data_IF_869657256723
#
_entry.id   IF_869657256723
#
_cell.length_a   1.000
_cell.length_b   1.000
_cell.length_c   1.000
_cell.angle_alpha   90.00
_cell.angle_beta   90.00
_cell.angle_gamma   90.00
#
_symmetry.space_group_name_H-M   'P 1'
#
loop_
_entity.id
_entity.type
_entity.pdbx_description
1 polymer ?
#
# COMPACT_ATOMS: atom_id res chain seq x y z
N UNK A 1 -25.36 -7.81 -8.66
CA UNK A 1 -25.29 -6.66 -8.61
C UNK A 1 -25.22 -6.24 -10.35
N UNK A 2 -26.12 -4.42 -9.94
CA UNK A 2 -26.28 -3.55 -11.10
C UNK A 2 -24.51 -2.65 -11.51
N UNK A 3 -24.64 -2.68 -12.60
CA UNK A 3 -23.53 -2.30 -13.05
C UNK A 3 -22.65 -3.21 -14.14
N UNK A 4 -21.36 -2.60 -14.48
CA UNK A 4 -20.43 -3.42 -15.62
C UNK A 4 -18.88 -3.86 -14.65
N UNK A 5 -17.87 -4.94 -15.05
CA UNK A 5 -16.83 -4.59 -14.66
C UNK A 5 -15.92 -4.20 -15.96
N UNK A 6 -15.30 -3.28 -15.98
CA UNK A 6 -14.36 -3.15 -17.21
C UNK A 6 -12.62 -3.96 -16.87
N UNK A 7 -12.06 -4.56 -17.65
CA UNK A 7 -10.74 -4.64 -17.91
C UNK A 7 -10.38 -4.26 -19.37
N UNK A 8 -9.54 -2.76 -18.94
CA UNK A 8 -9.73 -1.86 -20.60
C UNK A 8 -8.14 -2.57 -21.36
N UNK A 9 -7.92 -2.24 -22.19
CA UNK A 9 -7.16 -2.46 -23.43
C UNK A 9 -5.36 -2.86 -22.94
N UNK A 10 -4.87 -3.70 -23.41
CA UNK A 10 -3.58 -4.11 -22.67
C UNK A 10 -3.19 -4.60 -21.23
N UNK A 11 -4.53 -4.89 -20.64
CA UNK A 11 -4.42 -4.70 -18.93
C UNK A 11 -3.93 -6.72 -19.42
N UNK A 12 -2.71 -6.88 -18.38
CA UNK A 12 -2.11 -8.39 -18.08
C UNK A 12 -2.42 -8.90 -16.64
N UNK A 13 -3.32 -9.44 -16.72
CA UNK A 13 -3.32 -10.62 -15.09
C UNK A 13 -3.01 -11.78 -14.91
N UNK A 14 -2.03 -11.88 -13.80
CA UNK A 14 -1.65 -13.72 -13.48
C UNK A 14 -2.61 -14.61 -13.53
N UNK A 15 -2.12 -15.19 -12.77
CA UNK A 15 -2.77 -16.31 -12.11
C UNK A 15 -3.31 -15.91 -10.84
N UNK A 16 -4.79 -16.16 -10.38
CA UNK A 16 -5.30 -16.01 -9.43
C UNK A 16 -5.47 -14.88 -9.31
N UNK A 17 -5.98 -13.97 -10.19
CA UNK A 17 -6.42 -12.45 -9.51
C UNK A 17 -7.71 -12.24 -9.52
N UNK A 18 -8.13 -11.71 -9.02
CA UNK A 18 -9.28 -11.67 -8.25
C UNK A 18 -9.86 -10.01 -8.94
N UNK A 19 -10.93 -9.85 -9.83
CA UNK A 19 -11.39 -8.55 -10.31
C UNK A 19 -13.13 -8.65 -9.37
N UNK A 20 -13.36 -8.05 -8.47
CA UNK A 20 -14.83 -7.93 -8.56
C UNK A 20 -15.69 -7.00 -9.11
N UNK A 21 -16.73 -6.93 -8.42
CA UNK A 21 -18.12 -6.71 -9.59
C UNK A 21 -17.50 -4.71 -9.64
N UNK A 22 -18.15 -3.96 -10.30
CA UNK A 22 -18.37 -2.50 -10.64
C UNK A 22 -16.79 -2.33 -11.01
N UNK A 23 -15.74 -2.45 -11.13
CA UNK A 23 -14.43 -2.04 -10.82
C UNK A 23 -14.38 -2.22 -12.31
N UNK A 24 -12.59 -1.09 -12.33
CA UNK A 24 -12.66 -0.37 -13.37
C UNK A 24 -11.36 -0.60 -13.44
N UNK A 25 -10.00 -1.21 -14.49
CA UNK A 25 -9.16 -1.20 -14.74
C UNK A 25 -8.43 -1.08 -15.97
N UNK A 26 -7.51 0.33 -15.92
CA UNK A 26 -7.41 1.16 -16.57
C UNK A 26 -6.50 0.42 -17.54
N UNK A 27 -6.37 1.03 -18.90
CA UNK A 27 -5.51 0.12 -20.08
C UNK A 27 -4.26 0.16 -19.47
N UNK A 28 -3.53 -0.81 -20.12
CA UNK A 28 -2.36 -1.18 -19.72
C UNK A 28 -1.24 -1.81 -18.51
N UNK A 29 -2.60 -1.67 -17.40
CA UNK A 29 -2.27 -2.14 -15.91
C UNK A 29 -1.70 -3.50 -15.68
N UNK A 30 -0.63 -3.63 -15.29
CA UNK A 30 -0.75 -5.32 -14.63
C UNK A 30 -0.97 -5.70 -13.31
N UNK A 31 -0.77 -6.93 -13.41
CA UNK A 31 -1.16 -7.29 -12.06
C UNK A 31 -0.33 -8.73 -11.85
N UNK A 32 0.64 -8.99 -11.08
CA UNK A 32 1.30 -9.73 -10.64
C UNK A 32 0.20 -11.43 -9.72
N UNK A 33 0.68 -12.19 -9.58
CA UNK A 33 -0.47 -13.19 -9.14
C UNK A 33 -1.31 -13.15 -7.48
N UNK A 34 -2.26 -13.30 -7.37
CA UNK A 34 -3.34 -13.55 -6.07
C UNK A 34 -3.41 -11.81 -6.24
N UNK A 35 -3.40 -11.01 -6.85
CA UNK A 35 -3.90 -9.55 -6.54
C UNK A 35 -5.65 -9.87 -6.79
N UNK A 36 -5.68 -8.92 -5.44
CA UNK A 36 -7.74 -8.94 -5.70
C UNK A 36 -8.22 -7.29 -5.13
N UNK A 37 -8.77 -7.15 -6.07
CA UNK A 37 -9.21 -5.80 -6.23
C UNK A 37 -11.11 -5.95 -6.25
N UNK A 38 -11.14 -5.24 -4.65
CA UNK A 38 -12.62 -4.96 -4.20
C UNK A 38 -13.81 -4.46 -4.72
N UNK A 39 -15.08 -4.74 -4.97
CA UNK A 39 -15.80 -4.02 -5.88
C UNK A 39 -16.24 -2.43 -5.66
N UNK A 40 -16.21 -2.06 -7.02
CA UNK A 40 -16.54 -0.12 -7.13
C UNK A 40 -15.61 0.26 -6.87
N UNK A 41 -14.08 -0.24 -7.16
CA UNK A 41 -12.71 0.09 -7.14
C UNK A 41 -12.54 0.79 -8.46
N UNK A 42 -12.07 1.70 -8.99
CA UNK A 42 -11.28 2.48 -10.35
C UNK A 42 -9.66 2.69 -10.24
N UNK A 43 -9.34 1.07 -10.99
CA UNK A 43 -7.47 1.55 -11.15
C UNK A 43 -7.40 2.08 -12.35
N UNK A 44 -6.92 3.36 -12.35
CA UNK A 44 -5.91 3.96 -13.10
C UNK A 44 -5.79 3.22 -14.27
N UNK A 45 -4.63 3.72 -15.49
CA UNK A 45 -3.63 3.42 -16.58
C UNK A 45 -2.71 3.18 -16.51
N UNK A 46 -1.59 2.05 -16.90
CA UNK A 46 -0.22 1.85 -16.44
C UNK A 46 0.30 1.34 -15.22
N UNK A 47 -0.73 1.31 -14.14
CA UNK A 47 0.17 0.91 -13.12
C UNK A 47 0.61 -0.30 -12.93
N UNK A 48 1.65 -0.96 -11.86
CA UNK A 48 1.93 -2.62 -11.58
C UNK A 48 1.48 -2.54 -10.33
N UNK A 49 1.27 -4.11 -9.72
CA UNK A 49 0.46 -4.28 -8.69
C UNK A 49 1.47 -5.49 -8.52
N UNK A 50 2.26 -5.94 -7.50
CA UNK A 50 3.37 -7.12 -7.05
C UNK A 50 2.01 -8.20 -6.48
N UNK A 51 2.71 -9.16 -6.67
CA UNK A 51 2.04 -10.30 -5.86
C UNK A 51 1.04 -10.14 -4.87
N UNK A 52 -0.21 -10.39 -4.48
CA UNK A 52 -0.58 -10.65 -3.36
C UNK A 52 -1.03 -9.20 -2.32
N UNK A 53 -1.32 -8.19 -3.96
CA UNK A 53 -1.37 -6.67 -3.39
C UNK A 53 -3.20 -6.80 -3.39
N UNK A 54 -3.84 -6.24 -1.99
CA UNK A 54 -5.19 -6.00 -1.54
C UNK A 54 -5.47 -4.82 -2.03
N UNK A 55 -6.50 -4.68 -2.42
CA UNK A 55 -7.57 -3.11 -3.21
C UNK A 55 -8.48 -3.04 -2.31
N UNK A 56 -8.70 -1.94 -1.82
CA UNK A 56 -10.36 -2.17 -0.98
C UNK A 56 -11.54 -1.51 -1.89
N UNK A 57 -12.56 -1.47 -1.54
CA UNK A 57 -13.49 -1.66 -2.16
C UNK A 57 -13.79 -0.03 -2.17
N UNK A 58 -14.61 0.59 -3.15
CA UNK A 58 -15.01 2.27 -3.23
C UNK A 58 -14.06 3.14 -3.01
N UNK A 59 -12.38 2.65 -3.47
CA UNK A 59 -12.19 3.56 -3.69
C UNK A 59 -11.29 4.05 -5.30
N UNK A 60 -10.57 4.72 -5.54
CA UNK A 60 -9.62 5.29 -6.82
C UNK A 60 -8.17 5.33 -6.65
N UNK A 61 -7.50 4.72 -7.71
CA UNK A 61 -6.32 4.58 -7.76
C UNK A 61 -5.85 5.09 -8.88
N UNK A 62 -4.96 6.06 -8.43
CA UNK A 62 -4.73 6.92 -10.22
C UNK A 62 -3.76 6.07 -10.96
N UNK A 63 -3.51 6.81 -12.06
CA UNK A 63 -2.97 6.44 -12.93
C UNK A 63 -0.86 6.51 -12.29
N UNK A 64 -0.34 4.90 -12.85
CA UNK A 64 1.17 4.75 -12.71
C UNK A 64 1.35 4.90 -11.36
N UNK A 65 0.53 4.10 -10.35
CA UNK A 65 0.52 3.60 -9.40
C UNK A 65 1.37 1.92 -10.17
N UNK A 66 2.67 2.16 -8.91
CA UNK A 66 3.36 0.92 -8.51
C UNK A 66 3.43 0.82 -6.91
N UNK A 67 2.72 -0.88 -7.02
CA UNK A 67 2.73 -1.34 -5.39
C UNK A 67 3.14 -2.46 -4.95
N UNK A 68 4.53 -2.43 -4.35
CA UNK A 68 5.03 -3.61 -4.08
C UNK A 68 4.55 -4.59 -3.54
N UNK A 69 5.14 -5.85 -3.41
CA UNK A 69 4.24 -7.26 -3.35
C UNK A 69 3.74 -7.60 -1.68
N UNK A 70 2.37 -7.53 -1.53
CA UNK A 70 1.81 -7.60 -0.12
C UNK A 70 1.00 -6.72 0.31
N UNK A 71 1.29 -5.20 -0.72
CA UNK A 71 0.86 -4.15 -0.10
C UNK A 71 -1.00 -3.79 0.05
N UNK A 72 -1.22 -3.78 1.09
CA UNK A 72 -2.65 -3.60 1.59
C UNK A 72 -2.80 -2.18 1.50
N UNK A 73 -4.31 -1.71 0.58
CA UNK A 73 -4.34 -0.31 -0.12
C UNK A 73 -6.00 -0.03 0.85
N UNK A 74 -6.22 0.48 1.71
CA UNK A 74 -7.29 1.22 2.51
C UNK A 74 -7.96 2.11 1.89
N UNK A 75 -7.42 2.99 1.15
CA UNK A 75 -7.94 4.35 0.73
C UNK A 75 -7.52 4.83 -0.86
N UNK A 76 -8.32 5.60 -1.60
CA UNK A 76 -7.25 6.05 -2.35
C UNK A 76 -5.80 7.06 -2.88
N UNK A 77 -5.46 6.24 -3.54
CA UNK A 77 -4.56 6.95 -4.35
C UNK A 77 -3.76 7.94 -5.19
N UNK A 78 -3.09 8.20 -5.20
CA UNK A 78 -2.99 9.31 -6.20
C UNK A 78 -2.13 8.72 -7.64
N UNK A 79 -1.99 9.68 -7.95
CA UNK A 79 -1.05 9.27 -9.83
C UNK A 79 0.32 9.23 -9.32
N UNK A 80 1.27 8.40 -9.81
CA UNK A 80 2.51 8.28 -10.15
C UNK A 80 3.54 8.05 -8.84
N UNK A 81 2.49 7.54 -8.14
CA UNK A 81 2.68 7.14 -6.76
C UNK A 81 3.92 5.53 -6.61
N UNK A 82 4.97 5.56 -6.08
CA UNK A 82 4.91 4.35 -5.82
C UNK A 82 5.37 3.74 -4.26
N UNK A 83 4.77 2.61 -3.89
CA UNK A 83 4.32 2.45 -2.39
C UNK A 83 4.46 1.23 -1.68
N UNK A 84 4.96 0.65 -1.05
CA UNK A 84 4.87 -0.46 -0.41
C UNK A 84 3.98 -0.86 1.26
N UNK A 85 3.69 -1.76 1.82
CA UNK A 85 3.22 -2.08 2.85
C UNK A 85 1.75 -1.98 3.24
N UNK A 86 1.49 -2.12 4.34
CA UNK A 86 0.13 -2.31 5.12
C UNK A 86 0.19 -1.34 5.98
N UNK A 87 -0.68 -0.02 6.18
CA UNK A 87 -0.73 0.67 4.88
C UNK A 87 0.46 1.17 4.16
N UNK A 88 0.38 1.56 2.71
CA UNK A 88 1.37 1.29 1.36
C UNK A 88 1.98 2.96 2.34
N UNK A 89 3.33 2.95 2.18
CA UNK A 89 4.24 3.84 2.54
C UNK A 89 5.57 4.09 1.13
N UNK A 90 6.25 5.32 1.03
CA UNK A 90 7.40 5.71 0.10
C UNK A 90 8.12 3.88 0.61
N UNK A 91 8.89 4.21 -0.54
CA UNK A 91 9.32 2.88 -0.51
C UNK A 91 11.04 2.84 0.60
N UNK A 92 11.63 3.94 0.46
CA UNK A 92 12.67 4.48 1.22
C UNK A 92 12.32 4.58 2.43
N UNK A 93 11.40 5.32 3.08
CA UNK A 93 10.84 4.83 4.55
C UNK A 93 10.43 4.04 4.93
N UNK A 94 9.59 2.61 4.19
CA UNK A 94 9.53 1.61 4.24
C UNK A 94 10.54 0.33 4.94
N UNK A 95 11.65 0.52 4.03
CA UNK A 95 12.68 -0.56 3.84
C UNK A 95 13.60 0.65 5.72
N UNK A 96 13.69 1.92 5.45
CA UNK A 96 14.20 2.25 6.81
C UNK A 96 13.41 1.82 7.99
N UNK A 97 12.31 1.76 8.29
CA UNK A 97 11.20 1.16 9.50
C UNK A 97 11.56 -0.41 9.35
N UNK A 98 11.32 -1.27 8.03
CA UNK A 98 11.88 -2.28 8.69
C UNK A 98 12.99 -2.70 9.25
N UNK A 99 14.24 -2.01 8.68
CA UNK A 99 15.75 -2.57 9.31
C UNK A 99 15.14 -2.18 11.21
N UNK A 100 14.50 -1.14 11.49
CA UNK A 100 14.41 -0.87 12.71
C UNK A 100 13.46 -1.54 13.42
N UNK A 101 12.47 -2.19 12.94
CA UNK A 101 11.36 -2.55 13.38
C UNK A 101 11.20 -3.57 14.29
N UNK A 102 12.62 -4.52 14.50
CA UNK A 102 12.87 -5.43 15.48
C UNK A 102 13.19 -4.93 16.76
N UNK A 103 14.08 -4.02 16.56
CA UNK A 103 14.38 -3.19 17.74
C UNK A 103 13.57 -2.19 18.37
N UNK A 104 12.22 -2.50 17.84
CA UNK A 104 11.40 -0.87 18.98
C UNK A 104 11.06 -1.33 19.92
N UNK A 105 11.32 -2.81 20.60
CA UNK A 105 10.95 -2.47 21.99
C UNK A 105 12.03 -2.13 22.48
N UNK A 106 13.26 -2.37 22.56
CA UNK A 106 14.68 -1.64 22.97
C UNK A 106 14.77 0.07 22.97
N UNK A 107 14.33 0.29 22.30
CA UNK A 107 14.09 1.89 21.35
C UNK A 107 13.66 2.59 22.49
N UNK A 108 12.60 1.90 22.61
CA UNK A 108 11.04 2.11 23.44
C UNK A 108 11.62 2.23 24.83
N UNK A 109 12.43 1.43 25.26
CA UNK A 109 12.60 1.49 26.74
C UNK A 109 14.06 2.22 26.78
N UNK A 110 15.15 2.51 25.59
CA UNK A 110 16.18 3.51 25.74
C UNK A 110 15.14 5.10 25.73
N UNK A 111 14.24 5.25 25.00
CA UNK A 111 13.21 6.87 25.32
C UNK A 111 12.79 6.76 26.66
N UNK A 112 12.19 5.69 26.80
CA UNK A 112 11.68 6.51 28.32
C UNK A 112 13.07 6.48 29.34
N UNK A 113 13.99 6.05 29.37
CA UNK A 113 15.22 6.15 29.95
C UNK A 113 15.82 7.75 29.83
N UNK A 114 15.72 8.28 28.40
CA UNK A 114 16.78 9.68 28.48
C UNK A 114 15.08 10.40 28.73
N UNK A 115 14.16 10.02 28.73
CA UNK A 115 13.24 11.09 29.02
C UNK A 115 13.31 11.34 30.69
N UNK A 116 13.22 10.33 31.32
CA UNK A 116 13.82 10.52 32.38
C UNK A 116 14.72 10.83 32.85
N UNK A 117 15.90 10.57 32.41
CA UNK A 117 16.98 11.61 32.41
C UNK A 117 16.88 13.42 32.22
N UNK A 118 16.05 13.61 31.43
CA UNK A 118 15.54 14.78 30.97
C UNK A 118 15.10 15.50 31.69
N UNK A 119 14.20 14.88 32.47
CA UNK A 119 13.14 15.54 33.38
C UNK A 119 14.10 15.61 34.85
N UNK A 120 14.88 14.61 35.25
CA UNK A 120 15.80 14.97 36.57
C UNK A 120 16.77 16.18 36.40
N UNK A 121 17.23 16.20 34.94
CA UNK A 121 18.01 17.25 34.91
C UNK A 121 17.64 18.73 34.82
N UNK A 122 16.58 18.98 34.14
CA UNK A 122 15.67 19.74 34.27
C UNK A 122 15.33 20.39 35.84
N UNK A 123 14.84 19.30 36.79
CA UNK A 123 14.60 19.82 38.43
C UNK A 123 15.94 19.84 38.94
N UNK A 124 16.95 20.04 38.36
CA UNK A 124 18.32 20.14 38.89
C UNK A 124 18.54 21.76 38.26
N UNK A 125 17.57 22.24 38.31
CA UNK A 125 17.92 24.04 37.34
C UNK A 125 17.35 25.11 38.33
#
# INVERSE_FOLDING_TARGET
>A
TMGSTYVRKGVKLDNLVQIAHNTDIGANTVMSAQVGVAGSTKVGQWCMFGGQVGIAGHITIGNKVFLGAQSGVPSSLKDDQTLIGTPPMEKLPYFKSQAIFQRLPDLYKQIQKLQKEVDELKKSK
#
